data_IF_155489402095
#
_entry.id   IF_155489402095
#
_cell.length_a   1.000
_cell.length_b   1.000
_cell.length_c   1.000
_cell.angle_alpha   90.00
_cell.angle_beta   90.00
_cell.angle_gamma   90.00
#
_symmetry.space_group_name_H-M   'P 1'
#
loop_
_entity.id
_entity.type
_entity.pdbx_description
1 polymer ?
#
# COMPACT_ATOMS: atom_id res chain seq x y z
N UNK A 1 9.47 16.28 -6.45
CA UNK A 1 7.76 16.18 -5.37
C UNK A 1 7.91 16.54 -3.87
N UNK A 2 7.17 17.10 -3.43
CA UNK A 2 7.75 17.20 -2.17
C UNK A 2 7.02 16.41 -1.37
N UNK A 3 8.08 16.73 -0.01
CA UNK A 3 6.91 15.18 1.03
C UNK A 3 5.79 14.98 1.44
N UNK A 4 4.46 15.96 1.38
CA UNK A 4 3.33 15.65 0.69
C UNK A 4 2.53 15.42 -0.24
N UNK A 5 3.20 15.72 -1.05
CA UNK A 5 3.03 15.03 -2.71
C UNK A 5 3.57 13.93 -3.01
N UNK A 6 4.62 13.24 -2.32
CA UNK A 6 5.11 11.55 -2.08
C UNK A 6 4.58 11.18 -1.36
N UNK A 7 3.85 11.51 -0.33
CA UNK A 7 3.14 10.61 0.95
C UNK A 7 1.27 10.58 0.21
N UNK A 8 0.89 11.37 -0.55
CA UNK A 8 -0.17 11.58 -1.31
C UNK A 8 -0.38 10.08 -1.59
N UNK A 9 0.80 9.84 -2.94
CA UNK A 9 1.07 9.09 -4.56
C UNK A 9 1.34 7.63 -3.46
N UNK A 10 1.96 7.69 -2.43
CA UNK A 10 1.55 6.30 -1.59
C UNK A 10 0.29 6.09 -1.19
N UNK A 11 -0.24 6.65 -1.07
CA UNK A 11 -1.89 6.64 -0.31
C UNK A 11 -2.27 5.89 -1.38
N UNK A 12 -2.67 6.78 -2.45
CA UNK A 12 -2.79 6.51 -3.33
C UNK A 12 -2.34 4.93 -4.63
N UNK A 13 -1.15 4.87 -4.47
CA UNK A 13 -0.72 3.55 -4.99
C UNK A 13 -0.93 2.17 -3.94
N UNK A 14 -0.82 2.58 -2.82
CA UNK A 14 -1.85 1.28 -1.97
C UNK A 14 -3.31 1.43 -2.00
N UNK A 15 -4.04 2.48 -2.04
CA UNK A 15 -6.08 2.61 -2.62
C UNK A 15 -5.94 1.52 -4.33
N UNK A 16 -5.05 1.84 -4.86
CA UNK A 16 -4.96 1.11 -6.62
C UNK A 16 -4.90 -0.39 -6.31
N UNK A 17 -3.51 -0.55 -5.54
CA UNK A 17 -3.45 -2.22 -5.29
C UNK A 17 -4.37 -3.06 -5.02
N UNK A 18 -5.12 -2.38 -4.05
CA UNK A 18 -6.07 -2.95 -3.25
C UNK A 18 -7.36 -3.30 -3.85
N UNK A 19 -7.39 -1.96 -4.92
CA UNK A 19 -8.66 -2.16 -5.97
C UNK A 19 -8.33 -3.36 -6.92
N UNK A 20 -6.90 -3.07 -7.58
CA UNK A 20 -6.89 -4.16 -8.22
C UNK A 20 -6.59 -5.68 -7.85
N UNK A 21 -6.62 -5.28 -6.72
CA UNK A 21 -5.85 -7.57 -6.02
C UNK A 21 -7.74 -7.77 -5.66
N UNK A 22 -8.70 -6.80 -5.38
CA UNK A 22 -9.99 -6.79 -5.48
C UNK A 22 -10.81 -7.31 -6.62
N UNK A 23 -10.23 -6.79 -7.74
CA UNK A 23 -10.63 -7.63 -9.48
C UNK A 23 -10.75 -8.16 -9.12
N UNK A 24 -8.84 -9.13 -9.15
CA UNK A 24 -8.81 -10.62 -9.50
C UNK A 24 -9.28 -11.03 -9.03
N UNK A 25 -10.63 -11.38 -8.06
CA UNK A 25 -11.35 -12.60 -7.59
C UNK A 25 -12.00 -13.28 -8.69
N UNK A 26 -11.62 -15.09 -8.17
CA UNK A 26 -11.79 -15.98 -8.53
C UNK A 26 -13.32 -16.68 -8.12
N UNK A 27 -14.30 -17.02 -8.96
CA UNK A 27 -14.10 -17.98 -9.16
C UNK A 27 -14.44 -18.57 -10.87
N UNK A 28 -14.85 -19.56 -11.24
CA UNK A 28 -14.26 -20.49 -12.71
C UNK A 28 -14.77 -19.94 -13.75
N UNK A 29 -14.07 -19.01 -14.91
CA UNK A 29 -14.44 -18.55 -15.83
C UNK A 29 -13.73 -18.10 -16.53
N UNK A 30 -13.43 -16.24 -15.79
CA UNK A 30 -12.42 -15.54 -16.33
C UNK A 30 -12.03 -14.79 -15.32
N UNK A 31 -10.41 -14.63 -15.20
CA UNK A 31 -9.60 -13.90 -14.27
C UNK A 31 -9.65 -12.58 -15.31
N UNK A 32 -10.64 -11.55 -14.35
CA UNK A 32 -10.35 -10.28 -14.86
C UNK A 32 -9.90 -9.43 -14.12
N UNK A 33 -8.55 -8.90 -14.67
CA UNK A 33 -8.14 -7.76 -14.00
C UNK A 33 -8.11 -6.52 -14.63
N UNK A 34 -8.59 -5.64 -13.84
CA UNK A 34 -8.33 -4.50 -14.47
C UNK A 34 -6.97 -3.73 -14.87
N UNK A 35 -7.38 -3.45 -15.77
CA UNK A 35 -5.62 -3.10 -16.70
C UNK A 35 -5.57 -1.78 -16.83
N UNK A 36 -6.69 -0.82 -16.58
CA UNK A 36 -6.43 0.45 -16.44
C UNK A 36 -6.05 0.59 -15.29
N UNK A 37 -6.54 -0.07 -14.18
CA UNK A 37 -5.64 0.32 -12.93
C UNK A 37 -4.10 0.05 -12.47
N UNK A 38 -3.78 -1.63 -13.47
CA UNK A 38 -2.51 -1.24 -13.54
C UNK A 38 -1.83 -0.36 -14.32
N UNK A 39 -2.28 0.05 -15.86
CA UNK A 39 -1.71 1.04 -16.43
C UNK A 39 -1.38 2.19 -15.14
N UNK A 40 -2.07 2.60 -13.97
CA UNK A 40 -1.69 3.79 -13.23
C UNK A 40 -0.70 3.56 -12.73
N UNK A 41 -1.16 2.25 -11.86
CA UNK A 41 0.29 1.87 -11.17
C UNK A 41 1.67 1.82 -12.33
N UNK A 42 1.50 1.34 -13.13
CA UNK A 42 2.80 1.03 -13.84
C UNK A 42 3.56 2.42 -14.42
N UNK A 43 2.16 3.48 -14.57
CA UNK A 43 2.76 4.89 -14.69
C UNK A 43 3.45 5.95 -13.65
N UNK A 44 3.20 5.32 -12.36
CA UNK A 44 4.42 5.59 -11.16
C UNK A 44 5.57 4.88 -11.43
N UNK A 45 6.05 4.03 -12.30
CA UNK A 45 7.22 3.00 -12.31
C UNK A 45 8.31 3.46 -13.20
N UNK A 46 9.34 3.01 -13.42
CA UNK A 46 10.08 3.12 -14.39
C UNK A 46 10.37 2.18 -15.80
N UNK A 47 8.96 1.38 -15.51
CA UNK A 47 8.37 0.53 -16.70
C UNK A 47 8.20 0.87 -18.25
N UNK A 48 9.04 0.90 -19.18
CA UNK A 48 8.45 1.53 -20.45
C UNK A 48 7.41 0.79 -21.11
N UNK A 49 7.00 1.03 -21.93
CA UNK A 49 5.51 0.47 -22.12
C UNK A 49 6.25 -0.21 -24.01
N UNK A 50 6.39 -0.94 -24.29
CA UNK A 50 6.07 -1.79 -25.73
C UNK A 50 5.07 -2.23 -26.08
N UNK A 51 4.99 -2.04 -27.48
CA UNK A 51 3.99 -3.25 -28.35
C UNK A 51 4.76 -4.05 -29.01
N UNK A 52 4.73 -5.44 -29.07
CA UNK A 52 5.52 -6.24 -29.64
C UNK A 52 4.74 -7.51 -30.26
N UNK A 53 4.30 -7.77 -31.34
CA UNK A 53 3.20 -9.30 -31.81
C UNK A 53 2.44 -9.23 -30.87
N UNK A 54 1.74 -8.02 -31.09
CA UNK A 54 0.06 -7.86 -30.70
C UNK A 54 0.35 -8.02 -29.07
N UNK A 55 1.62 -7.77 -27.91
CA UNK A 55 1.45 -7.92 -26.59
C UNK A 55 1.56 -6.44 -26.55
N UNK A 56 0.86 -6.19 -24.94
CA UNK A 56 1.44 -4.84 -24.14
C UNK A 56 2.39 -5.35 -23.49
N UNK A 57 3.50 -4.86 -23.47
CA UNK A 57 4.70 -5.37 -22.83
C UNK A 57 5.05 -4.13 -21.93
N UNK A 58 5.63 -3.97 -20.40
CA UNK A 58 6.05 -3.33 -19.62
C UNK A 58 7.15 -3.56 -19.48
N UNK A 59 8.48 -2.96 -19.66
CA UNK A 59 9.56 -3.52 -19.87
C UNK A 59 11.04 -2.48 -18.52
N UNK A 60 11.63 -3.00 -18.08
CA UNK A 60 12.56 -2.77 -17.29
C UNK A 60 14.22 -3.17 -17.81
N UNK A 61 15.35 -2.92 -17.90
CA UNK A 61 16.26 -3.37 -17.67
C UNK A 61 17.11 -3.98 -16.32
N UNK A 62 17.53 -5.18 -16.58
CA UNK A 62 18.05 -5.71 -15.18
C UNK A 62 19.65 -5.89 -15.08
N UNK A 63 20.03 -6.95 -16.10
CA UNK A 63 21.72 -6.68 -16.37
C UNK A 63 21.54 -7.89 -17.24
N UNK A 64 23.31 -7.74 -18.14
CA UNK A 64 23.93 -8.69 -19.10
C UNK A 64 22.06 -8.54 -20.84
N UNK A 65 21.63 -8.16 -21.11
CA UNK A 65 20.46 -7.52 -21.53
C UNK A 65 19.47 -8.56 -21.36
N UNK A 66 19.54 -9.06 -20.19
CA UNK A 66 17.87 -9.45 -19.48
C UNK A 66 17.14 -8.41 -19.39
N UNK A 67 15.93 -8.37 -19.14
CA UNK A 67 14.75 -7.48 -19.15
C UNK A 67 13.97 -8.00 -18.10
N UNK A 68 12.94 -7.23 -16.68
CA UNK A 68 12.29 -7.40 -16.50
C UNK A 68 10.85 -6.87 -17.30
N UNK A 69 10.33 -7.99 -17.50
CA UNK A 69 9.00 -7.78 -18.51
C UNK A 69 7.30 -8.29 -17.91
N UNK A 70 7.08 -7.45 -17.86
CA UNK A 70 5.25 -7.38 -17.42
C UNK A 70 4.54 -7.03 -18.68
N UNK A 71 4.11 -8.57 -18.64
CA UNK A 71 2.46 -8.75 -19.71
C UNK A 71 1.35 -8.51 -19.39
N UNK A 72 1.14 -7.08 -19.77
CA UNK A 72 -0.46 -6.31 -19.57
C UNK A 72 -1.55 -7.69 -20.23
N UNK A 73 -2.00 -8.74 -19.53
CA UNK A 73 -2.64 -9.85 -20.05
C UNK A 73 -3.45 -10.09 -18.51
N UNK A 74 -4.57 -11.08 -18.53
CA UNK A 74 -5.14 -11.15 -17.40
C UNK A 74 -4.76 -12.29 -16.11
N UNK A 75 -3.80 -12.62 -16.91
CA UNK A 75 -3.03 -13.67 -16.02
C UNK A 75 -1.62 -12.87 -14.72
N UNK A 76 -1.18 -11.16 -15.34
CA UNK A 76 -0.27 -10.70 -15.34
C UNK A 76 1.36 -11.38 -15.14
N UNK A 77 1.44 -11.99 -15.96
CA UNK A 77 3.06 -12.77 -16.09
C UNK A 77 3.96 -11.55 -16.10
N UNK A 78 4.98 -11.35 -15.05
CA UNK A 78 6.52 -10.99 -15.38
C UNK A 78 7.66 -12.30 -15.75
N UNK A 79 8.33 -12.02 -16.47
CA UNK A 79 9.45 -12.89 -17.01
C UNK A 79 10.86 -11.83 -16.76
N UNK A 80 11.77 -12.90 -16.99
CA UNK A 80 13.10 -12.11 -16.84
C UNK A 80 13.48 -12.91 -17.89
N UNK A 81 13.72 -12.00 -18.78
CA UNK A 81 13.99 -12.95 -20.33
C UNK A 81 14.14 -11.43 -21.26
N UNK A 82 14.44 -12.06 -22.65
CA UNK A 82 14.12 -10.77 -23.73
C UNK A 82 12.63 -10.83 -24.08
N UNK A 83 12.55 -9.43 -24.74
CA UNK A 83 11.08 -9.57 -25.59
C UNK A 83 11.07 -10.19 -26.67
N UNK A 84 12.00 -10.64 -27.33
CA UNK A 84 11.51 -11.88 -28.63
C UNK A 84 11.53 -13.36 -27.35
N UNK A 85 11.77 -13.09 -26.61
CA UNK A 85 11.65 -15.01 -25.84
C UNK A 85 10.35 -14.94 -25.58
N UNK A 86 9.86 -13.76 -25.18
CA UNK A 86 8.52 -13.77 -24.42
C UNK A 86 7.23 -13.62 -25.62
N UNK A 87 7.95 -12.86 -26.67
CA UNK A 87 6.85 -12.86 -28.08
C UNK A 87 6.84 -14.22 -28.63
N UNK A 88 7.89 -14.86 -28.67
CA UNK A 88 7.99 -16.18 -29.05
C UNK A 88 7.21 -17.09 -28.40
N UNK A 89 7.15 -16.79 -27.16
CA UNK A 89 6.29 -17.77 -26.16
C UNK A 89 4.95 -17.12 -25.64
N UNK A 90 4.09 -16.16 -25.98
CA UNK A 90 2.68 -16.00 -26.42
C UNK A 90 1.96 -15.73 -27.03
N UNK A 91 2.93 -15.32 -27.99
CA UNK A 91 2.66 -14.85 -29.83
C UNK A 91 3.44 -15.77 -30.76
N UNK A 92 3.47 -17.07 -30.78
CA UNK A 92 4.49 -17.74 -31.68
C UNK A 92 3.87 -17.41 -33.08
N UNK A 93 4.89 -17.10 -34.24
CA UNK A 93 4.52 -16.70 -35.55
C UNK A 93 4.73 -18.61 -35.81
N UNK A 94 3.73 -18.57 -36.93
CA UNK A 94 3.43 -20.08 -37.44
C UNK A 94 5.44 -20.65 -37.97
N UNK A 95 6.19 -20.11 -38.08
CA UNK A 95 7.63 -20.57 -38.87
C UNK A 95 7.90 -20.59 -37.31
N UNK A 96 7.56 -20.12 -36.27
CA UNK A 96 8.21 -20.39 -34.80
C UNK A 96 7.88 -22.20 -34.47
N UNK A 97 6.75 -22.41 -34.81
CA UNK A 97 6.21 -23.69 -34.35
C UNK A 97 6.86 -25.31 -35.38
N UNK A 98 7.65 -24.98 -36.25
CA UNK A 98 8.32 -26.20 -36.98
C UNK A 98 9.48 -26.22 -35.92
N UNK A 99 10.21 -25.88 -35.82
CA UNK A 99 11.34 -25.79 -34.53
C UNK A 99 10.81 -27.11 -33.07
N UNK A 100 11.05 -27.78 -32.94
CA UNK A 100 11.12 -28.48 -31.72
C UNK A 100 11.80 -28.14 -30.09
N UNK A 101 12.49 -27.62 -30.35
CA UNK A 101 13.27 -26.85 -29.80
C UNK A 101 12.63 -25.01 -28.76
N UNK A 102 11.80 -24.75 -30.31
CA UNK A 102 10.52 -23.57 -30.33
C UNK A 102 9.46 -24.18 -29.23
N UNK A 103 8.99 -25.31 -29.85
CA UNK A 103 7.52 -25.64 -29.07
C UNK A 103 7.88 -26.23 -27.60
N UNK A 104 8.94 -26.65 -27.49
CA UNK A 104 9.28 -26.62 -25.90
C UNK A 104 9.56 -26.04 -25.38
N UNK A 105 9.66 -24.09 -25.53
CA UNK A 105 9.81 -23.38 -25.10
C UNK A 105 8.65 -22.79 -24.68
N UNK A 106 8.08 -22.76 -25.90
CA UNK A 106 6.63 -22.70 -25.98
C UNK A 106 5.52 -22.83 -24.96
N UNK A 107 5.85 -24.29 -24.75
CA UNK A 107 4.41 -25.35 -23.98
C UNK A 107 5.28 -24.61 -22.46
N UNK A 108 6.47 -24.60 -21.91
CA UNK A 108 7.36 -24.77 -20.77
C UNK A 108 7.62 -23.36 -20.67
N UNK A 109 7.00 -22.32 -19.45
CA UNK A 109 7.94 -20.98 -19.12
C UNK A 109 8.26 -21.09 -18.07
N UNK A 110 8.34 -22.16 -17.01
CA UNK A 110 8.67 -21.86 -15.90
C UNK A 110 10.37 -21.54 -15.76
N UNK A 111 11.20 -21.64 -16.44
CA UNK A 111 12.17 -21.23 -16.11
C UNK A 111 12.44 -19.94 -16.68
N UNK A 112 11.28 -18.62 -16.73
CA UNK A 112 12.03 -17.53 -17.30
C UNK A 112 10.85 -16.75 -16.54
N UNK A 113 9.74 -16.54 -15.89
CA UNK A 113 8.96 -16.24 -14.81
C UNK A 113 9.35 -16.06 -13.40
N UNK A 114 9.00 -14.46 -13.24
CA UNK A 114 9.46 -14.58 -12.01
C UNK A 114 8.05 -14.51 -10.89
N UNK A 115 7.05 -14.08 -11.43
CA UNK A 115 5.52 -14.16 -10.66
C UNK A 115 4.51 -13.96 -11.95
N UNK A 116 3.30 -14.34 -11.19
CA UNK A 116 1.94 -13.94 -11.87
C UNK A 116 1.24 -13.23 -10.74
N UNK A 117 -0.10 -12.70 -11.41
CA UNK A 117 -1.41 -12.33 -10.97
C UNK A 117 -0.82 -11.36 -9.57
N UNK A 118 -1.08 -11.65 -8.71
CA UNK A 118 -0.95 -11.11 -7.03
C UNK A 118 0.28 -10.13 -6.77
N UNK A 119 1.34 -11.29 -6.98
CA UNK A 119 2.78 -11.30 -7.00
C UNK A 119 3.42 -10.71 -7.87
N UNK A 120 2.99 -10.41 -8.95
CA UNK A 120 2.85 -9.04 -9.94
C UNK A 120 2.81 -8.00 -9.28
N UNK A 121 1.56 -7.85 -9.01
CA UNK A 121 0.79 -6.38 -8.44
C UNK A 121 1.72 -5.87 -7.17
N UNK A 122 2.00 -6.87 -6.51
CA UNK A 122 3.16 -6.82 -5.68
C UNK A 122 4.19 -5.72 -5.75
N UNK A 123 5.18 -6.94 -6.75
CA UNK A 123 6.34 -5.99 -7.10
C UNK A 123 6.10 -5.13 -7.91
N UNK A 124 5.31 -4.70 -8.84
CA UNK A 124 5.14 -3.60 -9.84
C UNK A 124 4.78 -2.43 -8.56
N UNK A 125 3.87 -2.77 -7.32
CA UNK A 125 3.22 -1.57 -6.55
C UNK A 125 4.68 -1.41 -5.62
N UNK A 126 5.67 -1.88 -5.35
CA UNK A 126 6.53 -2.08 -4.63
C UNK A 126 7.79 -1.11 -5.41
N UNK A 127 7.88 -1.48 -6.93
CA UNK A 127 8.70 -0.75 -8.05
C UNK A 127 8.49 0.65 -8.11
N UNK A 128 6.75 1.14 -7.91
CA UNK A 128 6.51 2.54 -7.63
C UNK A 128 6.91 3.03 -6.39
N UNK A 129 6.72 2.17 -5.34
CA UNK A 129 6.75 3.00 -4.06
C UNK A 129 8.43 2.98 -3.80
N UNK A 130 9.40 2.42 -4.49
CA UNK A 130 10.41 3.18 -4.06
C UNK A 130 11.61 4.12 -5.06
N UNK A 131 10.34 4.44 -6.16
CA UNK A 131 10.82 6.09 -6.65
C UNK A 131 9.93 7.34 -5.67
N UNK A 132 9.26 6.75 -4.64
CA UNK A 132 8.82 7.91 -3.66
C UNK A 132 9.97 8.08 -2.34
N UNK A 133 10.25 9.51 -2.64
CA UNK A 133 11.26 9.80 -1.32
C UNK A 133 10.24 10.26 -0.54
N UNK A 134 10.28 9.48 0.66
CA UNK A 134 9.64 9.60 2.20
C UNK A 134 9.81 9.55 2.96
N UNK A 135 11.16 9.85 2.77
CA UNK A 135 12.36 11.10 4.04
C UNK A 135 11.47 12.50 4.47
N UNK A 136 11.57 12.45 5.39
CA UNK A 136 10.39 13.70 6.15
C UNK A 136 11.53 14.24 7.33
N UNK A 137 11.65 15.67 7.47
CA UNK A 137 12.06 16.60 8.55
C UNK A 137 10.83 16.63 9.48
N UNK A 138 11.40 17.36 10.71
CA UNK A 138 10.22 18.09 11.57
C UNK A 138 9.36 19.29 10.66
N UNK A 139 10.59 19.58 9.69
CA UNK A 139 10.08 20.94 9.12
C UNK A 139 8.39 20.75 8.12
N UNK A 140 8.92 19.67 7.84
CA UNK A 140 8.06 18.96 6.73
C UNK A 140 6.78 18.51 7.62
N UNK A 141 6.78 18.06 8.71
CA UNK A 141 5.17 17.87 9.76
C UNK A 141 4.74 18.94 10.24
N UNK A 142 5.52 19.85 10.47
CA UNK A 142 4.98 21.06 11.13
C UNK A 142 4.18 22.01 9.42
N UNK A 143 4.95 21.55 8.31
CA UNK A 143 3.53 22.10 7.30
C UNK A 143 2.45 21.60 7.33
N UNK A 144 2.20 20.18 7.54
CA UNK A 144 1.22 19.44 7.70
C UNK A 144 0.49 19.72 8.90
N UNK A 145 0.79 20.08 9.63
CA UNK A 145 -0.32 20.99 10.98
C UNK A 145 -0.52 22.46 10.58
N UNK A 146 0.36 22.75 9.68
CA UNK A 146 -0.29 24.38 9.71
C UNK A 146 -1.52 24.09 8.47
N UNK A 147 -1.56 23.32 7.76
CA UNK A 147 -2.83 22.99 6.59
C UNK A 147 -3.88 22.55 7.37
N UNK A 148 -3.45 21.47 8.93
CA UNK A 148 -4.65 20.98 9.94
C UNK A 148 -4.98 22.12 10.26
N UNK A 149 -4.71 23.74 10.54
CA UNK A 149 -4.95 24.63 11.33
C UNK A 149 -5.83 25.13 10.45
N UNK A 150 -5.42 25.57 8.90
CA UNK A 150 -6.01 26.14 7.99
C UNK A 150 -7.80 25.51 7.86
N UNK A 151 -7.31 24.26 7.91
CA UNK A 151 -8.54 23.33 8.06
C UNK A 151 -9.97 23.77 9.08
N UNK A 152 -9.14 23.36 9.91
CA UNK A 152 -10.25 24.45 11.46
C UNK A 152 -10.94 25.72 11.14
N UNK A 153 -9.63 26.39 10.69
CA UNK A 153 -10.25 28.13 10.91
C UNK A 153 -10.98 28.11 9.91
N UNK A 154 -11.53 27.33 8.61
CA UNK A 154 -12.08 27.14 7.41
C UNK A 154 -13.62 26.25 7.43
N UNK A 155 -13.42 25.84 9.03
CA UNK A 155 -14.22 24.90 8.97
C UNK A 155 -14.42 23.53 7.79
N UNK A 156 -13.45 23.20 7.22
CA UNK A 156 -13.17 22.40 6.27
C UNK A 156 -12.62 20.83 6.28
N UNK A 157 -14.04 20.04 6.69
CA UNK A 157 -13.62 18.65 6.89
C UNK A 157 -12.89 17.68 5.70
N UNK A 158 -12.57 18.12 4.48
CA UNK A 158 -11.81 17.72 3.65
C UNK A 158 -10.18 17.93 3.77
N UNK A 159 -10.27 19.89 3.93
CA UNK A 159 -8.70 19.39 4.46
C UNK A 159 -8.25 18.74 5.93
N UNK A 160 -9.22 19.06 7.26
CA UNK A 160 -8.86 18.07 8.47
C UNK A 160 -8.66 16.59 8.07
N UNK A 161 -9.66 16.04 7.26
CA UNK A 161 -9.61 14.76 7.02
C UNK A 161 -8.12 14.02 5.70
N UNK A 162 -8.04 15.00 4.84
CA UNK A 162 -6.78 15.01 4.40
C UNK A 162 -5.46 15.08 5.10
N UNK A 163 -5.33 15.96 6.08
CA UNK A 163 -4.47 16.36 6.98
C UNK A 163 -4.21 14.72 7.83
N UNK A 164 -5.36 14.28 8.34
CA UNK A 164 -5.28 13.20 9.31
C UNK A 164 -5.44 11.80 8.36
N UNK A 165 -5.64 11.78 7.24
CA UNK A 165 -5.33 10.65 6.49
C UNK A 165 -3.62 10.56 6.54
N UNK A 166 -2.57 12.05 6.22
CA UNK A 166 -1.60 11.77 6.12
C UNK A 166 -0.49 11.23 7.30
N UNK A 167 -1.13 12.25 8.49
CA UNK A 167 -0.62 11.31 9.76
C UNK A 167 -0.78 9.83 9.68
N UNK A 168 -2.22 9.35 9.81
CA UNK A 168 -2.77 7.85 9.65
C UNK A 168 -1.26 6.49 8.43
N UNK A 169 -0.87 7.58 7.45
CA UNK A 169 -0.25 7.29 6.67
C UNK A 169 0.92 6.56 7.55
N UNK A 170 1.54 7.52 7.82
CA UNK A 170 2.89 8.16 8.74
C UNK A 170 2.98 6.91 9.71
N UNK A 171 1.94 7.30 10.61
CA UNK A 171 2.10 6.11 12.09
C UNK A 171 1.68 4.78 11.92
N UNK A 172 0.95 4.66 10.79
CA UNK A 172 0.06 3.14 10.43
C UNK A 172 -1.18 2.88 11.04
N UNK A 173 -1.82 4.46 11.22
CA UNK A 173 -3.13 4.62 12.16
C UNK A 173 -4.05 3.73 11.07
N UNK A 174 -5.09 3.13 12.04
CA UNK A 174 -5.89 2.38 10.89
C UNK A 174 -7.33 2.42 11.52
N UNK A 175 -8.82 2.15 10.99
CA UNK A 175 -10.05 2.43 11.03
C UNK A 175 -10.14 1.72 12.10
N UNK A 176 -10.98 1.44 13.13
CA UNK A 176 -11.38 0.71 14.19
C UNK A 176 -12.99 0.31 14.17
N UNK A 177 -13.72 -0.52 14.28
CA UNK A 177 -14.99 -1.07 13.66
C UNK A 177 -15.39 -1.86 15.41
N UNK A 178 -15.91 -0.90 15.84
CA UNK A 178 -16.40 -1.57 17.37
C UNK A 178 -18.26 -1.16 17.41
N UNK A 179 -18.53 -2.30 16.63
CA UNK A 179 -19.87 -2.75 16.27
C UNK A 179 -20.85 -1.29 15.70
N UNK A 180 -22.26 -1.81 16.09
CA UNK A 180 -23.34 -0.78 16.34
C UNK A 180 -23.07 0.52 17.14
N UNK A 181 -21.94 1.38 17.16
CA UNK A 181 -21.62 2.73 17.49
C UNK A 181 -21.70 3.33 16.86
N UNK A 182 -22.86 4.51 17.45
CA UNK A 182 -23.41 5.85 17.09
C UNK A 182 -22.69 6.03 15.41
N UNK A 183 -23.97 6.24 14.29
CA UNK A 183 -23.17 6.43 12.68
C UNK A 183 -22.97 7.91 12.00
N UNK A 184 -21.91 8.46 13.11
CA UNK A 184 -21.22 9.67 12.59
C UNK A 184 -20.50 10.02 13.34
N UNK A 185 -19.46 8.93 14.29
CA UNK A 185 -18.04 8.22 14.57
C UNK A 185 -17.15 8.12 14.06
N UNK A 186 -16.14 8.10 13.25
CA UNK A 186 -15.20 7.68 12.98
C UNK A 186 -13.70 7.35 14.03
N UNK A 187 -13.53 5.93 14.03
CA UNK A 187 -12.39 6.00 15.30
C UNK A 187 -11.33 4.92 14.16
N UNK A 188 -10.13 5.80 14.62
CA UNK A 188 -8.78 5.42 13.92
C UNK A 188 -7.70 4.98 15.39
N UNK A 189 -7.15 3.82 15.23
CA UNK A 189 -5.83 3.63 16.37
C UNK A 189 -4.60 2.50 15.50
N UNK A 190 -3.84 2.94 15.71
CA UNK A 190 -2.14 2.22 15.62
C UNK A 190 -2.36 1.01 16.34
N UNK A 191 -2.62 -0.18 15.72
CA UNK A 191 -2.80 -1.79 15.96
C UNK A 191 -1.55 -1.84 16.76
N UNK A 192 -1.11 -2.30 18.01
CA UNK A 192 -0.25 -2.58 18.25
C UNK A 192 0.05 -4.29 19.02
N UNK A 193 0.60 -5.20 19.26
CA UNK A 193 0.70 -6.31 20.19
C UNK A 193 0.70 -5.88 21.43
N UNK A 194 -0.06 -6.32 22.14
CA UNK A 194 0.35 -6.05 23.48
C UNK A 194 0.07 -6.98 24.28
N UNK A 195 1.01 -7.57 25.39
CA UNK A 195 0.77 -8.94 26.25
C UNK A 195 -0.54 -9.87 25.97
N UNK A 196 -0.07 -10.32 24.62
CA UNK A 196 -1.45 -11.81 24.52
C UNK A 196 -1.40 -11.82 23.01
N UNK A 197 -2.39 -12.62 22.56
CA UNK A 197 -2.80 -12.83 20.99
C UNK A 197 -3.39 -11.67 20.48
N UNK A 198 -4.41 -10.90 21.60
CA UNK A 198 -5.10 -9.90 21.41
C UNK A 198 -4.60 -8.29 20.69
N UNK A 199 -4.96 -8.18 19.48
CA UNK A 199 -4.65 -6.77 18.98
C UNK A 199 -5.25 -6.01 19.63
N UNK A 200 -4.20 -4.52 20.20
CA UNK A 200 -4.68 -3.54 21.03
C UNK A 200 -4.39 -2.81 19.99
N UNK A 201 -4.58 -0.91 20.42
CA UNK A 201 -4.66 -0.07 19.60
C UNK A 201 -4.18 0.86 20.53
N UNK A 202 -3.30 1.68 20.18
CA UNK A 202 -2.53 2.50 20.69
C UNK A 202 -3.03 4.12 20.36
N UNK A 203 -3.50 5.46 21.26
CA UNK A 203 -3.86 6.36 21.40
C UNK A 203 -4.80 6.37 19.76
N UNK A 204 -6.44 5.97 20.25
CA UNK A 204 -6.92 5.69 19.55
C UNK A 204 -7.92 7.59 19.03
N UNK A 205 -7.61 7.47 18.20
CA UNK A 205 -8.43 9.09 17.44
C UNK A 205 -9.89 8.95 16.93
N UNK A 206 -10.81 9.78 17.50
CA UNK A 206 -12.10 10.14 16.93
C UNK A 206 -12.09 11.35 15.90
N UNK A 207 -12.67 11.09 15.00
CA UNK A 207 -13.24 11.86 14.09
C UNK A 207 -15.00 12.06 14.00
N UNK A 208 -15.59 13.46 14.55
CA UNK A 208 -16.94 13.76 14.46
C UNK A 208 -17.23 14.74 13.15
N UNK A 209 -17.69 13.73 12.06
CA UNK A 209 -18.14 15.10 10.92
C UNK A 209 -18.60 15.88 11.09
N UNK A 210 -19.65 15.70 11.51
CA UNK A 210 -21.16 16.84 11.80
C UNK A 210 -20.50 17.99 12.76
N UNK A 211 -19.29 17.91 13.64
CA UNK A 211 -19.46 18.64 14.48
C UNK A 211 -17.86 19.27 14.19
N UNK A 212 -17.07 18.69 13.23
CA UNK A 212 -15.97 18.75 12.97
C UNK A 212 -15.21 18.73 13.80
N UNK A 213 -15.35 17.80 15.10
CA UNK A 213 -14.09 17.44 16.01
C UNK A 213 -13.45 16.25 15.68
N UNK A 214 -11.84 17.16 16.12
CA UNK A 214 -11.16 15.88 16.04
C UNK A 214 -10.45 15.66 17.80
N UNK A 215 -10.75 14.92 18.03
CA UNK A 215 -9.96 14.14 19.52
C UNK A 215 -9.15 12.96 19.51
N UNK A 216 -8.14 13.08 20.13
CA UNK A 216 -7.51 11.76 20.51
C UNK A 216 -7.47 11.46 22.34
N UNK A 217 -7.36 10.18 22.40
CA UNK A 217 -7.18 9.62 23.71
C UNK A 217 -6.08 8.73 23.98
N UNK A 218 -5.15 9.10 24.75
CA UNK A 218 -3.75 8.77 25.13
C UNK A 218 -3.83 7.67 25.78
N UNK A 219 -2.94 6.36 25.33
CA UNK A 219 -2.72 4.91 26.07
C UNK A 219 -2.93 4.13 24.57
N UNK A 220 -2.92 2.94 25.37
CA UNK A 220 -2.87 1.47 24.83
C UNK A 220 -4.13 1.01 25.58
N UNK A 221 -5.05 0.60 24.49
CA UNK A 221 -6.51 0.18 24.67
C UNK A 221 -6.47 -1.30 24.37
N UNK A 222 -6.92 -2.50 24.75
CA UNK A 222 -7.44 -3.65 24.33
C UNK A 222 -9.11 -3.23 24.09
N UNK A 223 -9.54 -4.44 23.00
CA UNK A 223 -10.37 -4.16 22.21
C UNK A 223 -11.90 -4.25 23.39
N UNK A 224 -11.98 -4.56 24.44
CA UNK A 224 -12.35 -4.46 25.70
C UNK A 224 -12.92 -2.98 26.37
N UNK A 225 -11.16 -2.73 26.91
CA UNK A 225 -11.19 -1.48 27.41
C UNK A 225 -11.61 -0.04 26.44
N UNK A 226 -11.34 -0.46 25.04
CA UNK A 226 -12.06 0.32 23.71
C UNK A 226 -13.51 0.56 24.03
N UNK A 227 -14.27 -0.65 24.15
CA UNK A 227 -15.89 -0.62 24.15
C UNK A 227 -16.02 -0.11 25.37
N UNK A 228 -15.42 -0.12 26.33
CA UNK A 228 -16.04 0.38 27.66
C UNK A 228 -16.01 2.01 27.85
N UNK A 229 -14.75 2.48 27.21
CA UNK A 229 -13.90 4.09 27.32
C UNK A 229 -14.80 4.90 26.19
N UNK A 230 -15.43 4.29 25.10
CA UNK A 230 -16.38 4.64 23.87
C UNK A 230 -17.47 4.68 24.76
N UNK A 231 -18.36 4.06 25.21
CA UNK A 231 -19.68 3.88 26.14
C UNK A 231 -19.72 5.08 26.83
N UNK A 232 -18.83 5.06 27.91
CA UNK A 232 -18.46 6.14 28.52
C UNK A 232 -17.92 7.69 27.95
N UNK A 233 -17.50 7.58 27.05
CA UNK A 233 -17.33 8.67 26.18
C UNK A 233 -18.44 9.60 25.47
N UNK A 234 -19.16 8.29 24.89
CA UNK A 234 -20.89 8.72 24.17
C UNK A 234 -21.96 9.35 25.17
N UNK A 235 -21.67 8.88 26.67
CA UNK A 235 -22.74 9.45 27.36
C UNK A 235 -21.92 10.82 28.15
N UNK A 236 -20.76 11.15 27.75
CA UNK A 236 -20.04 12.47 28.04
C UNK A 236 -19.78 12.25 29.40
N UNK A 237 -19.73 10.84 30.12
CA UNK A 237 -18.81 10.58 31.20
C UNK A 237 -17.42 10.24 31.12
N UNK A 238 -16.87 10.50 29.84
CA UNK A 238 -15.40 10.50 29.74
C UNK A 238 -15.50 11.20 28.65
N UNK A 239 -13.53 11.64 28.82
CA UNK A 239 -12.90 12.78 27.93
C UNK A 239 -12.19 12.03 27.43
N UNK A 240 -11.69 12.88 26.28
CA UNK A 240 -10.44 12.67 25.45
C UNK A 240 -8.90 13.41 25.90
N UNK A 241 -8.26 12.98 25.99
CA UNK A 241 -6.78 14.33 26.37
C UNK A 241 -6.53 15.27 25.55
N UNK A 242 -6.87 15.01 24.48
CA UNK A 242 -6.29 15.95 23.32
C UNK A 242 -7.29 16.34 22.66
N UNK A 243 -7.68 17.95 21.83
CA UNK A 243 -8.47 18.47 20.79
C UNK A 243 -8.23 18.85 19.97
N UNK A 244 -8.80 19.13 18.61
CA UNK A 244 -8.39 19.57 17.45
C UNK A 244 -7.01 19.39 16.87
N UNK A 245 -6.28 21.14 17.31
CA UNK A 245 -5.01 20.66 16.07
C UNK A 245 -4.14 19.86 17.35
N UNK A 246 -3.84 20.16 18.73
CA UNK A 246 -3.40 19.71 19.53
C UNK A 246 -2.73 18.15 18.83
N UNK A 247 -3.99 17.53 18.70
CA UNK A 247 -4.03 16.24 18.07
C UNK A 247 -2.91 15.67 17.18
N UNK A 248 -3.11 17.11 16.27
CA UNK A 248 -2.07 17.27 14.84
C UNK A 248 -0.51 17.29 15.77
N UNK A 249 -0.28 17.95 16.29
CA UNK A 249 0.87 18.46 17.44
C UNK A 249 1.36 16.71 17.84
N UNK A 250 0.23 16.36 18.44
CA UNK A 250 0.92 14.90 19.48
C UNK A 250 1.31 14.05 18.51
N UNK A 251 0.49 14.09 16.70
CA UNK A 251 0.67 12.94 16.05
C UNK A 251 2.10 13.45 15.57
N UNK A 252 3.01 14.31 14.84
CA UNK A 252 3.67 14.74 14.63
C UNK A 252 5.05 14.48 15.89
N UNK A 253 4.76 15.01 16.72
CA UNK A 253 5.49 14.21 17.85
C UNK A 253 5.72 12.85 17.85
N UNK A 254 4.83 12.00 17.74
CA UNK A 254 5.07 10.34 17.61
C UNK A 254 5.58 10.45 16.24
N UNK A 255 5.18 10.50 15.24
CA UNK A 255 5.96 10.47 14.04
C UNK A 255 7.54 11.11 14.05
N UNK A 256 7.94 11.48 14.87
CA UNK A 256 9.58 12.49 14.89
C UNK A 256 9.83 10.86 15.64
N UNK A 257 9.47 10.75 16.99
CA UNK A 257 10.32 9.73 17.57
C UNK A 257 9.73 8.28 16.64
N UNK A 258 9.51 8.02 15.90
CA UNK A 258 9.11 6.50 15.24
C UNK A 258 9.75 7.26 13.99
N UNK A 259 10.39 8.04 13.43
CA UNK A 259 11.39 8.07 12.13
C UNK A 259 12.12 7.06 12.00
N UNK A 260 12.84 6.83 13.50
CA UNK A 260 14.02 5.96 12.85
C UNK A 260 13.58 4.33 12.39
N UNK A 261 12.33 4.25 12.53
CA UNK A 261 11.48 2.93 12.01
C UNK A 261 11.05 3.08 10.52
N UNK A 262 10.53 4.42 10.10
CA UNK A 262 9.90 4.02 8.92
C UNK A 262 10.62 3.92 7.91
N UNK A 263 11.78 4.29 7.79
CA UNK A 263 12.87 4.17 6.66
C UNK A 263 13.20 2.75 6.69
N UNK A 264 13.60 2.15 8.13
CA UNK A 264 13.71 0.38 7.54
C UNK A 264 12.16 -0.21 7.31
N UNK A 265 10.82 0.38 7.68
CA UNK A 265 9.81 -0.84 7.46
C UNK A 265 9.48 -1.34 5.77
N UNK A 266 10.21 0.30 5.27
CA UNK A 266 10.22 0.35 3.66
C UNK A 266 10.80 -0.31 3.09
N UNK A 267 12.17 -0.88 3.87
CA UNK A 267 13.52 -1.82 3.35
C UNK A 267 12.98 -3.36 3.90
N UNK A 268 12.13 -3.52 5.00
CA UNK A 268 12.02 -4.62 5.04
C UNK A 268 10.97 -5.77 4.76
N UNK A 269 9.94 -4.70 3.96
CA UNK A 269 8.75 -5.00 2.96
C UNK A 269 9.41 -5.94 1.91
N UNK A 270 10.66 -5.06 1.68
CA UNK A 270 11.65 -5.68 0.39
C UNK A 270 12.54 -6.72 0.52
N UNK A 271 13.19 -6.80 1.65
CA UNK A 271 14.38 -8.34 2.29
C UNK A 271 12.75 -9.50 2.87
N UNK A 272 11.78 -9.33 3.10
CA UNK A 272 10.45 -10.45 3.62
C UNK A 272 10.41 -11.15 1.98
N UNK A 273 10.66 -10.84 0.73
CA UNK A 273 10.85 -11.96 -0.30
C UNK A 273 12.08 -12.45 -0.52
N UNK A 274 13.19 -12.48 0.12
CA UNK A 274 14.32 -12.92 -0.08
C UNK A 274 14.91 -13.74 1.14
N UNK A 275 14.07 -13.48 2.34
CA UNK A 275 14.33 -14.74 3.73
C UNK A 275 13.55 -16.27 3.68
N UNK A 276 12.26 -15.82 2.80
CA UNK A 276 11.49 -17.22 2.51
C UNK A 276 11.81 -18.32 1.43
N UNK A 277 13.18 -17.90 0.80
CA UNK A 277 14.04 -18.68 -0.29
C UNK A 277 15.40 -19.53 0.57
N UNK A 278 15.95 -18.63 1.36
CA UNK A 278 17.23 -19.63 2.39
C UNK A 278 16.76 -20.57 3.32
N UNK A 279 15.30 -20.95 3.75
CA UNK A 279 15.04 -21.67 4.89
C UNK A 279 14.37 -23.88 4.47
N UNK A 280 14.46 -23.45 3.05
CA UNK A 280 13.97 -24.98 2.03
C UNK A 280 15.07 -25.19 1.42
N UNK A 281 16.18 -25.09 1.69
CA UNK A 281 18.03 -25.94 1.20
C UNK A 281 18.59 -26.53 2.53
N UNK A 282 17.49 -26.96 3.82
CA UNK A 282 18.64 -27.94 4.82
C UNK A 282 17.53 -28.44 5.45
N UNK A 283 17.02 -29.40 4.41
CA UNK A 283 16.40 -30.94 5.12
C UNK A 283 16.33 -31.89 4.13
N UNK A 284 17.45 -32.11 3.78
CA UNK A 284 17.61 -33.46 2.67
C UNK A 284 18.81 -33.98 3.59
#
# INVERSE_FOLDING_TARGET
MGFKENLKAKIHLDKLLHKTVHSLKEPPGEKRVDKELVREILGMTDFEYRNAANLHLYVRPIKDGIMEILVLDNDLPIYHTTVDDVTLRKSPHWQDVFSIRNIKRIMYDQDIIASRGKESLKRVHAAAIERLDLTYTRADLDRLIAEARLGFERGSMTQIRESLDLFFELLSIKPVYLGLLEQDLEIFGRPVTYRGPSLSFEHPVILNEQTLTVELKRGVFSPEDMHEWFARYAQRQAGADLKGIEVFEFLADLAVEQAPYYGRASAVASESGERLHSSLRESV
#
